data_IF_091076705349
#
_entry.id   IF_091076705349
#
_cell.length_a   1.000
_cell.length_b   1.000
_cell.length_c   1.000
_cell.angle_alpha   90.00
_cell.angle_beta   90.00
_cell.angle_gamma   90.00
#
_symmetry.space_group_name_H-M   'P 1'
#
loop_
_entity.id
_entity.type
_entity.pdbx_description
1 polymer ?
#
# COMPACT_ATOMS: atom_id res chain seq x y z
N UNK A 1 -18.83 43.12 8.20
CA UNK A 1 -17.64 43.11 6.59
C UNK A 1 -17.17 41.41 7.82
N UNK A 2 -18.01 40.43 7.25
CA UNK A 2 -17.50 38.83 7.68
C UNK A 2 -16.20 38.57 7.46
N UNK A 3 -15.51 38.51 8.07
CA UNK A 3 -13.87 38.12 7.29
C UNK A 3 -14.16 36.50 7.20
N UNK A 4 -14.32 36.45 5.79
CA UNK A 4 -14.20 34.19 4.96
C UNK A 4 -13.12 34.15 5.54
N UNK A 5 -12.77 32.99 6.56
CA UNK A 5 -12.16 31.65 6.96
C UNK A 5 -12.16 30.88 5.66
N UNK A 6 -12.11 31.48 4.57
CA UNK A 6 -12.08 30.70 3.12
C UNK A 6 -10.90 31.04 2.98
N UNK A 7 -9.45 31.11 3.09
CA UNK A 7 -8.63 31.11 2.54
C UNK A 7 -7.49 29.95 3.01
N UNK A 8 -8.02 28.85 2.94
CA UNK A 8 -6.90 27.58 3.07
C UNK A 8 -5.93 27.80 1.87
N UNK A 9 -5.03 28.49 1.64
CA UNK A 9 -3.96 27.95 1.11
C UNK A 9 -3.59 26.98 2.48
N UNK A 10 -3.79 25.74 2.52
CA UNK A 10 -3.74 24.68 3.29
C UNK A 10 -2.15 23.95 2.99
N UNK A 11 -1.12 24.70 3.72
CA UNK A 11 0.17 24.42 3.13
C UNK A 11 -0.04 22.68 3.63
N UNK A 12 0.51 21.88 2.92
CA UNK A 12 0.54 19.96 2.71
C UNK A 12 1.18 20.04 4.03
N UNK A 13 0.39 19.45 5.58
CA UNK A 13 1.24 18.89 6.23
C UNK A 13 2.08 18.10 6.43
N UNK A 14 3.14 17.86 6.82
CA UNK A 14 4.30 16.76 6.62
C UNK A 14 3.96 15.82 7.60
N UNK A 15 2.91 15.99 8.50
CA UNK A 15 2.67 14.52 9.20
C UNK A 15 1.84 13.64 8.01
N UNK A 16 1.07 14.44 6.67
CA UNK A 16 0.28 13.46 6.08
C UNK A 16 1.21 12.64 5.20
N UNK A 17 2.22 12.67 5.27
CA UNK A 17 3.39 12.16 4.60
C UNK A 17 3.58 10.23 5.34
N UNK A 18 3.88 9.19 4.49
CA UNK A 18 4.29 7.94 4.70
C UNK A 18 5.89 8.06 5.92
N UNK A 19 6.00 7.46 6.76
CA UNK A 19 7.30 7.55 6.81
C UNK A 19 8.16 6.76 5.65
N UNK A 20 9.44 6.64 5.40
CA UNK A 20 10.28 6.27 4.13
C UNK A 20 10.66 4.65 4.61
N UNK A 21 10.81 4.24 6.18
CA UNK A 21 10.82 3.10 6.47
C UNK A 21 9.35 2.17 6.49
N UNK A 22 8.10 2.48 5.86
CA UNK A 22 7.04 2.23 5.77
C UNK A 22 6.61 2.05 4.62
N UNK A 23 7.04 2.60 3.12
CA UNK A 23 6.51 2.59 1.95
C UNK A 23 6.67 0.68 1.42
N UNK A 24 5.51 0.83 1.17
CA UNK A 24 5.00 -0.56 0.53
C UNK A 24 3.66 -0.57 -0.53
N UNK A 25 3.35 -1.82 -1.46
CA UNK A 25 2.48 -1.97 -1.94
C UNK A 25 1.59 -2.86 -1.10
N UNK A 26 0.35 -2.32 -0.95
CA UNK A 26 -0.56 -3.08 0.21
C UNK A 26 -0.99 -4.38 -1.37
N UNK A 27 -1.07 -5.91 -0.96
CA UNK A 27 -2.09 -6.47 -1.71
C UNK A 27 -3.10 -6.87 -1.30
N UNK A 28 -3.32 -7.58 0.10
CA UNK A 28 -4.14 -7.71 0.68
C UNK A 28 -4.11 -7.57 2.38
N UNK A 29 -5.27 -6.62 2.68
CA UNK A 29 -5.45 -6.97 4.46
C UNK A 29 -6.11 -8.14 4.88
N UNK A 30 -5.62 -8.81 6.08
CA UNK A 30 -5.91 -9.57 6.61
C UNK A 30 -6.30 -9.95 8.10
N UNK A 31 -7.28 -10.66 8.59
CA UNK A 31 -7.52 -10.44 9.68
C UNK A 31 -6.65 -11.98 10.92
N UNK A 32 -5.94 -12.20 11.00
CA UNK A 32 -5.50 -13.08 11.29
C UNK A 32 -5.39 -13.17 13.26
N UNK A 33 -6.07 -13.97 13.78
CA UNK A 33 -6.07 -13.71 15.20
C UNK A 33 -5.88 -14.53 16.07
N UNK A 34 -4.98 -16.28 15.59
CA UNK A 34 -4.82 -16.71 15.95
C UNK A 34 -3.52 -17.69 14.96
N UNK A 35 -2.89 -18.59 15.82
CA UNK A 35 -1.48 -19.06 15.16
C UNK A 35 -1.75 -19.96 14.20
N UNK A 36 -2.79 -21.01 13.95
CA UNK A 36 -3.34 -21.43 12.80
C UNK A 36 -3.72 -20.48 11.58
N UNK A 37 -4.38 -19.50 11.57
CA UNK A 37 -4.52 -18.72 10.57
C UNK A 37 -3.27 -18.27 10.44
N UNK A 38 -2.45 -17.73 10.99
CA UNK A 38 -1.02 -17.24 10.44
C UNK A 38 -0.57 -18.01 9.47
N UNK A 39 -0.40 -19.21 10.39
CA UNK A 39 0.74 -20.78 9.52
C UNK A 39 -0.20 -20.83 8.28
N UNK A 40 -1.23 -20.74 8.60
CA UNK A 40 -2.21 -20.82 6.37
C UNK A 40 -1.92 -20.14 5.78
N UNK A 41 -1.83 -18.67 6.69
CA UNK A 41 -1.51 -17.61 5.69
C UNK A 41 0.15 -17.81 5.06
N UNK A 42 0.70 -17.62 5.91
CA UNK A 42 2.52 -18.10 5.42
C UNK A 42 2.67 -19.20 4.23
N UNK A 43 1.72 -20.22 4.13
CA UNK A 43 1.38 -21.67 3.49
C UNK A 43 1.28 -21.16 2.26
N UNK A 44 -0.07 -20.67 1.90
CA UNK A 44 -0.62 -20.23 1.14
C UNK A 44 0.43 -18.79 0.33
N UNK A 45 0.56 -17.90 0.73
CA UNK A 45 1.83 -16.99 0.54
C UNK A 45 3.10 -17.44 0.10
N UNK A 46 3.41 -18.19 0.25
CA UNK A 46 4.77 -19.29 -0.43
C UNK A 46 4.80 -20.17 -1.54
N UNK A 47 2.96 -20.93 -1.35
CA UNK A 47 2.89 -21.97 -2.36
C UNK A 47 2.11 -21.40 -3.84
N UNK A 48 1.75 -20.27 -3.65
CA UNK A 48 1.17 -19.22 -4.84
C UNK A 48 2.06 -18.53 -5.60
N UNK A 49 3.10 -17.66 -4.52
CA UNK A 49 3.98 -16.75 -5.02
C UNK A 49 5.32 -17.87 -5.76
N UNK A 50 5.41 -19.35 -5.50
CA UNK A 50 6.55 -20.44 -5.92
C UNK A 50 5.67 -20.57 -6.98
N UNK A 51 4.04 -21.18 -7.32
CA UNK A 51 3.61 -21.44 -8.43
C UNK A 51 3.97 -20.40 -9.31
N UNK A 52 3.27 -18.77 -9.38
CA UNK A 52 3.18 -17.89 -10.35
C UNK A 52 5.13 -17.58 -10.69
N UNK A 53 6.26 -17.64 -10.04
CA UNK A 53 8.01 -17.95 -10.82
C UNK A 53 7.88 -18.76 -11.15
N UNK A 54 7.28 -20.16 -10.99
CA UNK A 54 7.81 -20.96 -11.76
C UNK A 54 6.76 -21.23 -13.06
N UNK A 55 5.73 -20.46 -13.30
CA UNK A 55 5.13 -20.59 -14.48
C UNK A 55 5.05 -19.29 -15.35
N UNK A 56 5.57 -17.81 -14.97
CA UNK A 56 5.95 -16.49 -15.40
C UNK A 56 6.96 -16.38 -15.38
N UNK A 57 7.48 -15.36 -15.95
CA UNK A 57 8.65 -14.58 -16.25
C UNK A 57 7.95 -13.13 -15.18
N UNK A 58 8.81 -12.92 -14.50
CA UNK A 58 9.17 -11.86 -13.50
C UNK A 58 9.93 -10.54 -14.13
N UNK A 59 9.46 -9.49 -13.79
CA UNK A 59 10.25 -8.69 -14.34
C UNK A 59 11.01 -8.22 -13.40
N UNK A 60 12.35 -7.63 -14.02
CA UNK A 60 13.44 -7.77 -12.41
C UNK A 60 13.48 -5.94 -12.19
N UNK A 61 13.01 -5.67 -12.63
CA UNK A 61 12.61 -3.90 -11.90
C UNK A 61 11.00 -3.55 -12.20
N UNK A 62 10.47 -2.91 -11.10
CA UNK A 62 9.05 -2.04 -11.10
C UNK A 62 9.60 -0.66 -11.56
N UNK A 63 8.66 0.26 -12.27
CA UNK A 63 8.92 1.81 -12.74
C UNK A 63 8.13 2.28 -11.60
N UNK A 64 8.38 3.30 -11.14
CA UNK A 64 7.37 4.20 -10.30
C UNK A 64 6.97 5.34 -10.87
N UNK A 65 6.36 5.39 -11.35
CA UNK A 65 5.53 6.68 -12.09
C UNK A 65 4.22 7.46 -11.73
N UNK A 66 4.24 8.76 -11.93
CA UNK A 66 3.30 9.16 -11.47
C UNK A 66 2.14 9.33 -10.44
N UNK A 67 1.41 10.39 -10.36
CA UNK A 67 0.75 10.26 -8.52
C UNK A 67 -1.05 10.54 -9.30
N UNK A 68 -1.29 9.06 -8.69
CA UNK A 68 -2.69 9.08 -8.24
C UNK A 68 -3.36 9.64 -6.41
N UNK A 69 -4.83 9.49 -6.89
CA UNK A 69 -5.51 9.64 -5.73
C UNK A 69 -6.50 8.84 -5.29
N UNK A 70 -7.34 8.91 -4.02
CA UNK A 70 -8.53 8.25 -3.91
C UNK A 70 -9.69 9.36 -3.79
N UNK A 71 -10.85 8.90 -4.37
CA UNK A 71 -12.10 9.57 -4.39
C UNK A 71 -12.13 10.63 -5.87
N UNK A 72 -11.60 10.21 -6.84
CA UNK A 72 -11.48 11.15 -7.77
C UNK A 72 -13.05 11.68 -8.13
N UNK A 73 -13.34 12.34 -9.21
CA UNK A 73 -12.29 13.78 -9.51
C UNK A 73 -12.11 14.72 -8.29
N UNK A 74 -12.38 14.70 -7.17
CA UNK A 74 -12.43 15.97 -6.31
C UNK A 74 -10.62 16.56 -5.59
N UNK A 75 -9.76 16.38 -6.34
CA UNK A 75 -8.53 16.76 -6.07
C UNK A 75 -8.63 17.68 -4.87
N UNK A 76 -8.98 18.27 -4.67
CA UNK A 76 -9.36 19.33 -3.46
C UNK A 76 -9.77 18.77 -2.17
N UNK A 77 -9.98 17.48 -2.46
CA UNK A 77 -10.82 16.99 -0.93
C UNK A 77 -10.13 15.15 -0.77
N UNK A 78 -9.15 15.32 -1.83
CA UNK A 78 -7.91 14.21 -1.58
C UNK A 78 -8.04 13.82 0.17
N UNK A 79 -8.21 12.29 -0.02
CA UNK A 79 -7.71 11.73 1.68
C UNK A 79 -6.75 10.70 1.47
N UNK A 80 -5.75 10.43 0.25
CA UNK A 80 -4.88 9.97 -0.18
C UNK A 80 -4.76 10.30 -1.28
N UNK A 81 -2.87 10.21 -1.40
CA UNK A 81 -2.35 10.42 -2.82
C UNK A 81 -1.18 9.52 -2.63
N UNK A 82 -1.07 8.39 -3.83
CA UNK A 82 0.24 7.47 -3.67
C UNK A 82 0.81 7.47 -5.33
N UNK A 83 1.81 6.80 -5.42
CA UNK A 83 2.42 6.92 -6.30
C UNK A 83 1.85 5.51 -7.28
N UNK A 84 1.91 5.89 -8.67
CA UNK A 84 1.28 4.58 -9.48
C UNK A 84 2.25 3.79 -9.74
N UNK A 85 2.46 2.31 -10.22
CA UNK A 85 3.33 1.40 -10.63
C UNK A 85 3.31 1.78 -12.01
N UNK A 86 4.46 1.72 -12.89
CA UNK A 86 4.52 1.53 -14.29
C UNK A 86 3.56 0.38 -14.98
N UNK A 87 3.27 0.75 -15.81
CA UNK A 87 2.41 -0.84 -16.93
C UNK A 87 3.44 -1.83 -17.26
N UNK A 88 4.83 -1.77 -16.73
CA UNK A 88 5.77 -3.10 -17.08
C UNK A 88 5.19 -4.16 -15.57
N UNK A 89 4.20 -3.67 -14.89
CA UNK A 89 3.77 -4.42 -13.84
C UNK A 89 2.63 -5.45 -13.86
N UNK A 90 2.09 -6.12 -15.10
CA UNK A 90 0.93 -7.06 -15.54
C UNK A 90 0.94 -7.93 -14.83
N UNK A 91 2.09 -8.70 -14.73
CA UNK A 91 2.88 -10.03 -14.34
C UNK A 91 2.57 -9.72 -12.64
N UNK A 92 2.78 -8.73 -12.14
CA UNK A 92 2.71 -8.37 -10.86
C UNK A 92 0.97 -8.12 -10.16
N UNK A 93 0.28 -7.59 -11.04
CA UNK A 93 -0.83 -7.04 -10.80
C UNK A 93 -1.35 -8.31 -10.74
N UNK A 94 -1.03 -9.65 -11.78
CA UNK A 94 -1.64 -10.88 -11.79
C UNK A 94 -1.35 -11.26 -10.61
N UNK A 95 -0.41 -11.44 -10.23
CA UNK A 95 0.17 -12.40 -9.15
C UNK A 95 -0.41 -11.69 -7.51
N UNK A 96 -0.68 -10.38 -7.33
CA UNK A 96 -1.18 -9.31 -6.69
C UNK A 96 -3.04 -9.97 -6.29
N UNK A 97 -3.28 -10.12 -7.68
CA UNK A 97 -4.72 -10.59 -7.71
C UNK A 97 -5.11 -11.94 -7.38
N UNK A 98 -3.93 -13.09 -7.40
CA UNK A 98 -4.29 -14.38 -7.56
C UNK A 98 -4.20 -14.52 -5.74
N UNK A 99 -2.90 -13.94 -5.38
CA UNK A 99 -3.21 -13.49 -3.73
C UNK A 99 -3.55 -13.60 -3.01
N UNK A 100 -4.21 -12.07 -3.64
CA UNK A 100 -5.84 -11.30 -2.70
C UNK A 100 -6.91 -12.73 -3.13
N UNK A 101 -6.93 -12.99 -4.15
CA UNK A 101 -8.31 -13.61 -3.91
C UNK A 101 -8.07 -15.33 -3.59
N UNK A 102 -6.90 -15.97 -3.19
CA UNK A 102 -6.30 -17.18 -2.35
C UNK A 102 -6.94 -16.82 -0.89
N UNK A 103 -5.91 -15.58 -0.47
CA UNK A 103 -6.51 -15.24 1.30
C UNK A 103 -7.78 -15.11 1.36
N UNK A 104 -9.14 -14.44 0.46
CA UNK A 104 -10.50 -14.71 0.32
C UNK A 104 -10.82 -15.74 0.27
N UNK A 105 -10.66 -16.29 -0.43
CA UNK A 105 -11.29 -17.64 -0.70
C UNK A 105 -11.41 -18.17 1.06
N UNK A 106 -10.14 -18.79 1.13
CA UNK A 106 -9.78 -19.10 2.35
C UNK A 106 -9.89 -18.74 3.64
N UNK A 107 -10.70 -17.54 4.20
CA UNK A 107 -11.48 -17.09 5.02
C UNK A 107 -10.44 -16.13 5.66
N UNK A 108 -9.34 -15.61 5.34
CA UNK A 108 -8.14 -15.03 6.12
C UNK A 108 -8.26 -13.83 5.52
N UNK A 109 -9.36 -12.99 4.86
CA UNK A 109 -9.27 -11.60 4.67
C UNK A 109 -10.47 -11.28 4.82
N UNK A 110 -10.93 -10.14 5.58
CA UNK A 110 -12.30 -9.52 5.55
C UNK A 110 -12.07 -8.13 6.23
N UNK A 111 -13.58 -7.70 5.52
CA UNK A 111 -13.38 -6.30 5.72
C UNK A 111 -14.18 -5.84 7.69
N UNK A 112 -13.42 -5.09 7.94
CA UNK A 112 -13.33 -4.21 9.20
C UNK A 112 -15.36 -4.59 9.92
N UNK A 113 -16.05 -4.69 8.59
CA UNK A 113 -17.71 -4.42 8.89
C UNK A 113 -18.15 -6.09 8.87
N UNK A 114 -17.47 -7.32 8.41
CA UNK A 114 -17.38 -8.38 8.18
C UNK A 114 -18.19 -8.61 7.03
N UNK A 115 -18.01 -8.08 5.69
CA UNK A 115 -18.26 -8.10 4.63
C UNK A 115 -16.93 -8.71 3.71
N UNK A 116 -16.89 -9.26 2.74
CA UNK A 116 -16.25 -10.02 2.20
C UNK A 116 -15.40 -8.58 1.39
N UNK A 117 -13.98 -8.64 0.84
CA UNK A 117 -13.52 -7.29 0.82
C UNK A 117 -13.29 -7.50 -0.99
N UNK A 118 -13.67 -8.13 -1.35
CA UNK A 118 -13.97 -8.10 -2.96
C UNK A 118 -14.73 -9.34 -3.42
N UNK A 119 -15.78 -8.21 -4.43
CA UNK A 119 -16.83 -9.12 -5.05
C UNK A 119 -16.16 -9.93 -6.30
N UNK A 120 -16.18 -10.72 -6.99
CA UNK A 120 -15.11 -11.69 -8.00
C UNK A 120 -14.70 -11.05 -8.95
N UNK A 121 -15.01 -9.87 -9.58
CA UNK A 121 -14.31 -8.89 -10.36
C UNK A 121 -13.37 -7.60 -9.65
N UNK A 122 -13.16 -7.32 -8.20
CA UNK A 122 -12.64 -6.77 -8.16
C UNK A 122 -11.07 -7.02 -8.49
N UNK A 123 -10.06 -5.90 -8.71
CA UNK A 123 -8.35 -6.45 -9.07
C UNK A 123 -7.92 -5.72 -7.86
N UNK A 124 -6.89 -6.03 -7.38
CA UNK A 124 -6.03 -5.20 -6.39
C UNK A 124 -5.38 -3.87 -7.34
N UNK A 125 -5.81 -2.55 -6.59
CA UNK A 125 -4.96 -1.32 -7.26
C UNK A 125 -4.10 -1.32 -6.57
N UNK A 126 -2.56 -1.87 -7.03
CA UNK A 126 -1.14 -1.69 -6.90
C UNK A 126 -0.70 -0.56 -7.19
N UNK A 127 -0.65 0.53 -5.54
CA UNK A 127 -0.03 1.48 -5.32
C UNK A 127 0.79 1.81 -4.24
N UNK A 128 1.64 2.93 -4.49
CA UNK A 128 2.60 3.12 -2.98
C UNK A 128 1.86 4.77 -2.30
N UNK A 129 1.36 4.60 -1.29
CA UNK A 129 0.79 5.74 -0.70
C UNK A 129 1.69 6.02 0.03
N UNK A 130 1.84 7.62 -0.86
CA UNK A 130 2.27 8.73 0.13
C UNK A 130 2.20 9.28 0.95
N UNK A 131 0.96 9.81 0.48
CA UNK A 131 0.67 10.77 1.86
C UNK A 131 -1.13 10.23 2.46
N UNK A 132 -1.39 10.30 3.78
CA UNK A 132 -2.68 9.73 4.00
C UNK A 132 -3.20 10.73 5.07
N UNK A 133 -4.64 11.13 5.73
CA UNK A 133 -4.90 11.82 6.79
C UNK A 133 -4.66 11.36 7.69
N UNK A 134 -4.94 9.58 7.27
CA UNK A 134 -4.62 8.79 8.34
C UNK A 134 -3.62 8.94 9.18
N UNK A 135 -2.30 9.48 8.49
CA UNK A 135 -0.59 9.27 9.10
C UNK A 135 -0.69 10.55 10.08
N UNK A 136 -1.75 11.31 10.30
CA UNK A 136 -1.62 12.59 11.23
C UNK A 136 -1.37 11.96 12.05
N UNK A 137 -2.76 11.13 12.91
CA UNK A 137 -2.68 10.43 14.21
C UNK A 137 -1.23 9.87 14.62
N UNK A 138 -0.60 9.01 13.88
CA UNK A 138 0.61 8.30 13.89
C UNK A 138 1.86 8.98 13.57
N UNK A 139 1.68 10.05 13.06
CA UNK A 139 3.54 10.92 13.04
C UNK A 139 2.95 12.21 13.63
N UNK A 140 2.31 12.49 14.66
CA UNK A 140 2.37 13.67 15.29
C UNK A 140 3.06 13.83 16.49
N UNK A 141 3.55 14.42 17.02
CA UNK A 141 4.18 14.38 18.52
C UNK A 141 3.25 15.33 19.68
N UNK A 142 3.20 14.72 20.83
CA UNK A 142 2.44 15.07 21.85
C UNK A 142 2.61 16.74 21.71
N UNK A 143 3.54 17.15 21.48
CA UNK A 143 3.72 18.78 21.65
C UNK A 143 2.97 19.42 20.32
N UNK A 144 2.94 19.23 19.43
CA UNK A 144 2.25 19.38 18.21
C UNK A 144 0.86 19.12 18.19
N UNK A 145 0.12 18.17 18.83
CA UNK A 145 -1.03 17.92 19.44
C UNK A 145 -1.87 18.97 20.04
N UNK A 146 -1.38 19.58 20.69
CA UNK A 146 -1.24 21.22 21.41
C UNK A 146 -1.75 22.22 20.68
N UNK A 147 -1.32 22.38 19.35
CA UNK A 147 -1.10 23.24 18.37
C UNK A 147 -2.51 23.22 16.97
N UNK A 148 -2.70 22.24 16.67
CA UNK A 148 -3.51 21.78 15.46
C UNK A 148 -4.21 20.94 15.79
N UNK A 149 -5.65 21.55 15.20
CA UNK A 149 -6.82 20.56 15.81
C UNK A 149 -6.83 19.50 14.69
N UNK A 150 -6.04 19.03 14.70
CA UNK A 150 -5.98 17.52 13.74
C UNK A 150 -7.02 16.26 13.64
N UNK A 151 -7.76 16.54 14.43
CA UNK A 151 -9.18 15.75 14.68
C UNK A 151 -10.07 16.10 13.49
N UNK A 152 -9.99 17.58 12.71
CA UNK A 152 -10.81 18.22 11.82
C UNK A 152 -10.11 17.61 10.51
N UNK A 153 -9.32 17.40 10.06
CA UNK A 153 -8.25 17.32 9.02
C UNK A 153 -8.87 15.31 8.08
N UNK A 154 -9.80 15.77 7.42
CA UNK A 154 -10.24 14.96 6.71
C UNK A 154 -9.89 14.98 5.64
N UNK A 155 -9.57 16.08 4.90
CA UNK A 155 -8.92 15.67 3.43
C UNK A 155 -8.10 16.86 3.71
N UNK A 156 -7.13 16.69 2.39
CA UNK A 156 -6.30 18.19 1.66
C UNK A 156 -6.52 18.07 0.25
N UNK A 157 -5.78 19.39 0.21
CA UNK A 157 -5.85 19.68 -1.46
C UNK A 157 -4.76 19.13 -2.05
N UNK A 158 -5.23 18.31 -2.77
CA UNK A 158 -3.67 17.57 -4.05
C UNK A 158 -3.23 19.28 -5.25
N UNK A 159 -4.25 19.61 -5.56
CA UNK A 159 -4.42 20.21 -6.63
C UNK A 159 -2.78 20.58 -7.18
N UNK A 160 -2.43 21.70 -6.45
CA UNK A 160 -0.92 22.20 -6.87
C UNK A 160 -0.06 21.00 -6.81
N UNK A 161 -0.21 19.90 -6.41
CA UNK A 161 1.10 18.30 -6.59
C UNK A 161 1.04 18.17 -7.50
N UNK A 162 -0.64 17.98 -7.93
CA UNK A 162 -0.93 16.74 -8.78
C UNK A 162 -0.40 17.63 -10.07
N UNK A 163 -0.44 19.31 -10.27
CA UNK A 163 -0.45 19.95 -11.51
C UNK A 163 1.30 20.16 -12.00
N UNK A 164 1.90 19.75 -10.62
CA UNK A 164 3.21 19.71 -10.57
C UNK A 164 4.42 18.23 -10.51
N UNK A 165 3.20 17.20 -10.61
CA UNK A 165 4.00 16.10 -10.30
C UNK A 165 2.89 14.64 -10.84
N UNK A 166 1.99 14.98 -11.21
CA UNK A 166 1.11 13.91 -12.24
C UNK A 166 1.74 12.79 -12.81
N UNK A 167 2.84 12.63 -13.85
CA UNK A 167 3.50 12.19 -14.09
C UNK A 167 5.17 12.45 -13.73
N UNK A 168 5.15 12.75 -12.79
CA UNK A 168 6.77 12.58 -12.17
C UNK A 168 7.27 11.59 -12.21
N UNK A 169 8.42 11.09 -12.37
CA UNK A 169 9.32 9.80 -12.60
C UNK A 169 10.40 9.47 -11.32
N UNK A 170 9.20 8.55 -10.08
CA UNK A 170 9.93 8.62 -9.32
C UNK A 170 11.07 7.27 -9.21
N UNK A 171 11.53 6.70 -10.38
CA UNK A 171 12.35 6.04 -10.93
C UNK A 171 12.28 4.47 -10.95
N UNK A 172 13.03 3.29 -10.62
CA UNK A 172 12.72 1.96 -11.14
C UNK A 172 13.14 1.51 -9.45
N UNK A 173 12.81 0.77 -9.23
CA UNK A 173 13.19 -0.10 -8.12
C UNK A 173 13.33 -2.18 -8.56
N UNK A 174 14.50 -2.17 -8.24
CA UNK A 174 14.61 -4.26 -8.13
C UNK A 174 13.21 -4.79 -8.02
N UNK A 175 12.93 -5.73 -8.19
CA UNK A 175 11.79 -6.31 -7.89
C UNK A 175 11.75 -7.03 -6.25
N UNK A 176 10.76 -6.16 -5.59
CA UNK A 176 11.09 -6.39 -4.22
C UNK A 176 10.23 -7.68 -3.54
N UNK A 177 10.28 -8.51 -3.03
CA UNK A 177 9.89 -9.48 -1.70
C UNK A 177 8.60 -9.24 -2.14
N UNK A 178 7.68 -10.59 -1.87
CA UNK A 178 6.27 -10.21 -1.42
C UNK A 178 6.55 -11.00 -0.04
N UNK A 179 5.77 -10.23 0.91
CA UNK A 179 6.23 -9.79 2.61
C UNK A 179 4.31 -10.28 2.78
N UNK A 180 4.48 -11.11 3.98
CA UNK A 180 3.25 -11.26 5.37
C UNK A 180 3.77 -10.52 6.48
N UNK A 181 3.40 -9.36 6.73
CA UNK A 181 3.66 -8.23 7.68
C UNK A 181 2.39 -8.38 8.59
N UNK A 182 3.11 -8.12 10.39
CA UNK A 182 1.95 -7.77 11.33
C UNK A 182 2.32 -6.35 11.33
N UNK A 183 1.31 -5.45 10.97
CA UNK A 183 1.25 -4.40 10.97
C UNK A 183 1.40 -3.13 12.40
N UNK A 184 0.98 -4.12 13.44
CA UNK A 184 0.89 -3.66 14.60
C UNK A 184 2.24 -3.55 15.36
N UNK A 185 3.15 -3.95 14.88
CA UNK A 185 4.47 -4.47 15.22
C UNK A 185 5.58 -3.44 14.08
N UNK A 186 6.90 -2.94 14.45
CA UNK A 186 7.93 -3.12 13.81
C UNK A 186 9.28 -3.41 14.01
N UNK A 187 9.78 -4.10 13.10
CA UNK A 187 11.04 -4.83 13.09
C UNK A 187 12.70 -3.15 13.35
N UNK A 188 13.46 -3.89 13.81
CA UNK A 188 14.67 -3.09 13.54
C UNK A 188 14.82 -1.80 12.91
N UNK A 189 14.79 -1.80 11.85
CA UNK A 189 15.00 -1.00 10.32
C UNK A 189 13.27 -0.37 10.79
N UNK A 190 12.13 -0.36 11.64
CA UNK A 190 11.27 0.25 11.73
C UNK A 190 10.44 0.66 10.39
N UNK A 191 10.51 -1.05 9.39
CA UNK A 191 9.57 -1.38 8.99
C UNK A 191 8.23 -2.27 9.33
N UNK A 192 7.73 -2.63 8.89
CA UNK A 192 6.25 -3.82 9.83
C UNK A 192 7.62 -4.98 10.03
N UNK A 193 7.29 -5.83 10.91
CA UNK A 193 7.29 -6.83 11.20
C UNK A 193 7.22 -8.16 10.21
N UNK A 194 7.76 -8.58 9.83
CA UNK A 194 7.75 -9.63 8.55
C UNK A 194 7.67 -10.98 9.38
N UNK A 195 6.63 -11.68 9.09
CA UNK A 195 5.96 -13.10 9.48
C UNK A 195 6.75 -13.99 8.33
N UNK A 196 6.61 -13.79 7.19
CA UNK A 196 7.03 -14.50 6.14
C UNK A 196 7.42 -13.71 4.94
N UNK A 197 8.84 -14.19 4.09
CA UNK A 197 9.01 -13.52 3.02
C UNK A 197 9.53 -14.37 1.49
N UNK A 198 9.19 -14.13 0.93
CA UNK A 198 9.24 -15.18 -0.37
C UNK A 198 10.19 -13.67 -1.68
N UNK A 199 11.32 -14.39 -2.13
CA UNK A 199 11.98 -13.72 -3.02
C UNK A 199 11.75 -13.99 -4.51
N UNK A 200 11.00 -13.22 -4.89
CA UNK A 200 10.38 -12.77 -6.69
C UNK A 200 11.61 -13.28 -7.47
N UNK A 201 13.18 -13.00 -7.16
CA UNK A 201 14.21 -13.23 -8.30
C UNK A 201 14.60 -14.47 -7.50
N UNK A 202 14.27 -15.11 -6.24
CA UNK A 202 14.79 -16.26 -6.23
C UNK A 202 15.13 -16.87 -7.31
N UNK A 203 16.66 -17.64 -7.80
CA UNK A 203 16.69 -18.44 -9.08
C UNK A 203 16.02 -19.91 -8.34
N UNK A 204 14.86 -20.50 -8.90
CA UNK A 204 14.47 -21.94 -8.59
C UNK A 204 15.15 -22.55 -9.91
N UNK A 205 16.63 -22.95 -9.47
CA UNK A 205 17.07 -23.68 -10.11
C UNK A 205 16.45 -25.37 -10.51
N UNK A 206 15.95 -25.45 -11.73
CA UNK A 206 14.85 -26.32 -11.80
C UNK A 206 16.23 -27.78 -11.99
N UNK A 207 16.07 -28.06 -10.64
CA UNK A 207 16.34 -29.83 -10.63
C UNK A 207 15.37 -30.69 -10.92
N UNK A 208 15.23 -30.40 -12.07
CA UNK A 208 14.17 -31.62 -12.95
C UNK A 208 14.53 -31.74 -14.58
N UNK A 209 15.66 -32.35 -14.63
CA UNK A 209 16.50 -33.00 -15.57
C UNK A 209 16.69 -34.15 -15.38
#
# INVERSE_FOLDING_TARGET
MQIDVERSTERVHKFLFQKSTKLHMTIVCLSLNDEDKIEKARELLLKESENFVRSKIIPKQLEIRGLGYFKEPRKEKANVLYARIGSSSDQIQVLADSISKTMILNGLAYRNNGEKYFEDNDSVKLHLTMMNTAFIRRNITPRERKSIDFKRIKYFDATKILDNFNDYSFGTLAMPPIQLCDVRKSNEFGYYQIVESFDLNANFNSEFS
#
